data_IF_246569831664
#
_entry.id   IF_246569831664
#
_cell.length_a   1.000
_cell.length_b   1.000
_cell.length_c   1.000
_cell.angle_alpha   90.00
_cell.angle_beta   90.00
_cell.angle_gamma   90.00
#
_symmetry.space_group_name_H-M   'P 1'
#
loop_
_entity.id
_entity.type
_entity.pdbx_description
1 polymer ?
#
# COMPACT_ATOMS: atom_id res chain seq x y z
N UNK A 1 0.20 -2.68 6.32
CA UNK A 1 -0.59 -0.91 5.95
C UNK A 1 -1.68 -1.60 6.99
N UNK A 2 -3.04 -0.72 6.87
CA UNK A 2 -3.93 -0.12 7.89
C UNK A 2 -3.28 -0.45 8.99
N UNK A 3 -2.30 1.13 9.24
CA UNK A 3 -1.76 1.28 10.91
C UNK A 3 -1.60 2.50 11.16
N UNK A 4 -2.63 3.30 10.44
CA UNK A 4 -2.23 4.83 10.24
C UNK A 4 -3.91 5.68 10.20
N UNK A 5 -3.72 7.00 10.10
CA UNK A 5 -5.18 7.21 10.19
C UNK A 5 -6.08 7.30 8.71
N UNK A 6 -5.49 7.01 7.76
CA UNK A 6 -6.09 7.07 7.00
C UNK A 6 -5.32 5.59 5.42
N UNK A 7 -5.75 5.40 4.46
CA UNK A 7 -5.38 4.30 3.39
C UNK A 7 -4.00 5.53 3.11
N UNK A 8 -4.50 6.40 2.49
CA UNK A 8 -3.48 7.87 1.57
C UNK A 8 -2.45 7.68 2.58
N UNK A 9 -2.62 7.38 4.02
CA UNK A 9 -1.13 7.78 4.82
C UNK A 9 -0.38 6.50 4.75
N UNK A 10 -0.91 5.88 4.56
CA UNK A 10 -0.48 4.01 4.51
C UNK A 10 0.27 4.22 3.21
N UNK A 11 -0.20 4.67 2.03
CA UNK A 11 0.17 4.20 0.24
C UNK A 11 1.47 5.33 0.57
N UNK A 12 1.73 6.59 0.64
CA UNK A 12 2.61 7.34 0.94
C UNK A 12 3.95 6.64 1.46
N UNK A 13 4.05 5.92 2.29
CA UNK A 13 4.97 5.22 2.97
C UNK A 13 5.46 3.94 2.60
N UNK A 14 3.84 3.35 1.68
CA UNK A 14 4.78 1.88 0.71
C UNK A 14 5.38 2.72 -0.55
N UNK A 15 4.73 3.84 -1.09
CA UNK A 15 5.58 4.97 -2.06
C UNK A 15 7.14 5.36 -2.01
N UNK A 16 7.44 5.80 -0.49
CA UNK A 16 8.81 6.87 -0.09
C UNK A 16 9.67 4.84 0.05
N UNK A 17 8.95 3.82 0.01
CA UNK A 17 9.55 2.51 0.71
C UNK A 17 10.32 2.08 -1.44
N UNK A 18 9.53 1.99 -1.75
CA UNK A 18 9.25 1.88 -3.01
C UNK A 18 10.39 2.58 -4.02
N UNK A 19 10.20 3.87 -3.70
CA UNK A 19 11.44 4.88 -4.32
C UNK A 19 12.80 4.79 -3.78
N UNK A 20 13.04 4.68 -2.84
CA UNK A 20 14.19 3.93 -1.87
C UNK A 20 14.72 2.07 -2.11
N UNK A 21 14.05 1.51 -2.85
CA UNK A 21 14.60 0.04 -2.97
C UNK A 21 14.45 -0.21 -4.47
N UNK A 22 13.93 0.97 -5.37
CA UNK A 22 13.86 0.52 -6.96
C UNK A 22 12.99 -0.99 -7.00
N UNK A 23 12.85 -1.42 -8.10
CA UNK A 23 11.44 -1.86 -8.47
C UNK A 23 12.51 -3.47 -8.64
N UNK A 24 13.41 -3.90 -8.04
CA UNK A 24 14.69 -5.08 -8.39
C UNK A 24 13.85 -5.54 -7.34
N UNK A 25 13.33 -5.54 -5.99
CA UNK A 25 13.00 -6.26 -4.78
C UNK A 25 11.48 -6.01 -4.72
N UNK A 26 10.41 -7.18 -4.70
CA UNK A 26 9.38 -7.22 -4.61
C UNK A 26 8.46 -6.90 -3.22
N UNK A 27 7.18 -6.39 -3.10
CA UNK A 27 6.99 -5.87 -1.99
C UNK A 27 5.05 -6.41 -2.05
N UNK A 28 5.33 -7.05 -0.98
CA UNK A 28 3.95 -7.40 -0.41
C UNK A 28 3.58 -6.52 0.77
N UNK A 29 2.50 -6.34 0.79
CA UNK A 29 1.39 -6.20 2.34
C UNK A 29 0.13 -6.22 2.33
N UNK A 30 0.42 -6.49 3.62
CA UNK A 30 -1.04 -7.22 4.48
C UNK A 30 -1.92 -5.92 5.34
N UNK A 31 -3.33 -5.60 5.29
CA UNK A 31 -3.92 -4.80 5.74
C UNK A 31 -4.84 -5.39 6.86
N UNK A 32 -4.48 -6.92 7.20
CA UNK A 32 -4.81 -7.91 8.50
C UNK A 32 -6.43 -7.61 8.58
N UNK A 33 -6.84 -7.15 7.71
CA UNK A 33 -8.53 -7.11 7.21
C UNK A 33 -8.92 -6.13 8.09
N UNK A 34 -8.37 -4.21 8.23
CA UNK A 34 -8.61 -4.00 9.20
C UNK A 34 -8.96 -3.17 8.18
N UNK A 35 -9.13 -2.73 6.68
CA UNK A 35 -9.84 -1.97 6.16
C UNK A 35 -11.31 -2.20 5.83
N UNK A 36 -12.19 -0.99 5.71
CA UNK A 36 -13.26 -1.43 4.75
C UNK A 36 -13.66 -1.06 3.54
N UNK A 37 -14.41 -1.74 2.79
CA UNK A 37 -14.30 -1.74 1.10
C UNK A 37 -13.77 -0.63 0.56
N UNK A 38 -14.39 0.80 1.01
CA UNK A 38 -13.96 2.04 0.74
C UNK A 38 -12.69 2.82 1.09
N UNK A 39 -11.96 1.90 2.19
CA UNK A 39 -10.40 2.38 2.56
C UNK A 39 -9.95 1.20 2.03
N UNK A 40 -9.89 0.22 1.17
CA UNK A 40 -9.07 -0.41 0.56
C UNK A 40 -9.03 0.16 -1.10
N UNK A 41 -10.39 0.59 -1.32
CA UNK A 41 -10.38 1.05 -2.83
C UNK A 41 -9.39 2.72 -2.96
N UNK A 42 -9.36 3.01 -1.92
CA UNK A 42 -8.65 4.73 -1.55
C UNK A 42 -7.33 3.95 -1.51
N UNK A 43 -7.07 3.04 -1.00
CA UNK A 43 -5.44 2.70 -0.94
C UNK A 43 -4.73 1.62 -2.10
N UNK A 44 -5.79 1.30 -3.08
CA UNK A 44 -5.95 0.36 -3.79
C UNK A 44 -5.63 1.53 -5.41
N UNK A 45 -6.55 2.62 -5.09
CA UNK A 45 -6.06 3.88 -6.33
C UNK A 45 -4.76 4.39 -6.09
N UNK A 46 -4.29 5.05 -4.85
CA UNK A 46 -2.86 5.15 -4.50
C UNK A 46 -1.79 4.27 -4.77
N UNK A 47 -1.51 3.28 -4.60
CA UNK A 47 -0.43 2.35 -5.11
C UNK A 47 -0.41 1.80 -6.74
N UNK A 48 -1.99 1.66 -7.63
CA UNK A 48 -1.96 1.36 -8.69
C UNK A 48 -0.58 1.16 -9.70
N UNK A 49 0.05 1.98 -9.21
CA UNK A 49 1.53 2.57 -10.39
C UNK A 49 2.66 1.61 -9.57
N UNK A 50 2.72 1.60 -8.16
CA UNK A 50 3.76 1.57 -7.57
C UNK A 50 4.21 -0.11 -7.48
N UNK A 51 3.84 -1.07 -8.71
CA UNK A 51 4.24 -2.74 -8.87
C UNK A 51 4.32 -3.62 -7.30
N UNK A 52 3.07 -3.52 -6.39
CA UNK A 52 3.17 -4.63 -5.66
C UNK A 52 3.01 -5.74 -6.16
N UNK A 53 3.20 -6.46 -5.63
CA UNK A 53 2.89 -8.02 -6.16
C UNK A 53 1.55 -8.47 -5.27
N UNK A 54 1.65 -8.51 -3.96
CA UNK A 54 0.46 -8.53 -3.46
C UNK A 54 -0.25 -7.56 -2.17
N UNK A 55 -1.39 -7.59 -2.12
CA UNK A 55 -2.01 -6.93 -0.92
C UNK A 55 -2.38 -8.31 0.17
N UNK A 56 -2.59 -8.38 0.99
CA UNK A 56 -3.55 -9.55 1.35
C UNK A 56 -4.27 -8.34 2.59
#
# INVERSE_FOLDING_TARGET
>A
VARRASPSEDAAIIQAIRNRLGYQINIRVDANRMWTFEEAIEFGKCIASDSLQYIE
#
